data_IF_427371614866
#
_entry.id   IF_427371614866
#
_cell.length_a   1.000
_cell.length_b   1.000
_cell.length_c   1.000
_cell.angle_alpha   90.00
_cell.angle_beta   90.00
_cell.angle_gamma   90.00
#
_symmetry.space_group_name_H-M   'P 1'
#
loop_
_entity.id
_entity.type
_entity.pdbx_description
1 polymer ?
#
# COMPACT_ATOMS: atom_id res chain seq x y z
N UNK A 1 65.01 49.40 -4.63
CA UNK A 1 64.10 49.84 -3.55
C UNK A 1 63.03 49.18 -3.96
N UNK A 2 62.62 47.91 -3.95
CA UNK A 2 61.24 47.20 -4.14
C UNK A 2 60.30 47.00 -3.06
N UNK A 3 59.05 47.76 -3.88
CA UNK A 3 57.99 47.89 -2.99
C UNK A 3 57.53 46.82 -2.58
N UNK A 4 57.39 45.92 -1.16
CA UNK A 4 56.63 44.87 -0.87
C UNK A 4 55.11 45.30 -1.00
N UNK A 5 54.89 44.89 -2.45
CA UNK A 5 52.95 44.82 -2.28
C UNK A 5 53.02 43.61 -1.40
N UNK A 6 52.48 44.04 -0.26
CA UNK A 6 51.41 43.25 0.55
C UNK A 6 50.19 42.89 0.00
N UNK A 7 49.82 41.45 -0.37
CA UNK A 7 48.31 41.01 -0.25
C UNK A 7 47.25 41.66 0.58
N UNK A 8 46.27 41.80 0.04
CA UNK A 8 44.98 42.04 1.47
C UNK A 8 45.48 40.98 2.18
N UNK A 9 44.86 41.96 3.24
CA UNK A 9 44.87 41.09 4.98
C UNK A 9 43.90 40.28 4.86
N UNK A 10 44.35 38.76 4.72
CA UNK A 10 43.20 38.12 4.79
C UNK A 10 42.42 37.61 5.67
N UNK A 11 42.27 38.26 6.99
CA UNK A 11 41.49 38.29 8.28
C UNK A 11 40.55 39.59 8.00
N UNK A 12 40.63 40.68 7.50
CA UNK A 12 40.17 42.01 7.11
C UNK A 12 38.92 41.22 5.84
N UNK A 13 39.48 40.64 4.44
CA UNK A 13 38.57 39.94 3.91
C UNK A 13 37.74 38.72 4.32
N UNK A 14 38.33 38.19 5.46
CA UNK A 14 37.15 37.19 6.17
C UNK A 14 36.08 37.80 6.88
N UNK A 15 36.53 39.08 7.58
CA UNK A 15 35.35 39.81 8.41
C UNK A 15 34.64 40.31 7.07
N UNK A 16 34.98 40.91 5.75
CA UNK A 16 33.97 41.19 4.89
C UNK A 16 33.11 40.28 4.27
N UNK A 17 34.03 39.15 3.78
CA UNK A 17 33.08 37.96 3.61
C UNK A 17 31.99 37.72 4.30
N UNK A 18 32.13 37.66 5.80
CA UNK A 18 31.21 37.40 6.76
C UNK A 18 30.13 38.32 7.05
N UNK A 19 30.46 39.45 6.51
CA UNK A 19 29.58 40.47 6.81
C UNK A 19 28.66 40.69 5.71
N UNK A 20 29.05 40.14 4.17
CA UNK A 20 27.93 39.70 3.29
C UNK A 20 27.58 38.68 3.41
N UNK A 21 28.22 37.40 4.14
CA UNK A 21 27.14 36.36 4.10
C UNK A 21 26.05 36.67 5.39
N UNK A 22 26.53 37.91 5.88
CA UNK A 22 25.40 37.76 6.81
C UNK A 22 24.16 39.33 6.52
N UNK A 23 24.86 39.59 5.46
CA UNK A 23 23.78 40.78 4.75
C UNK A 23 22.95 40.05 3.78
N UNK A 24 23.14 38.87 2.75
CA UNK A 24 22.94 37.96 2.00
C UNK A 24 21.69 37.43 2.88
N UNK A 25 21.83 36.62 3.37
CA UNK A 25 21.39 35.88 4.30
C UNK A 25 19.80 36.79 4.81
N UNK A 26 20.38 38.12 5.38
CA UNK A 26 19.24 38.95 5.76
C UNK A 26 18.67 39.61 4.50
N UNK A 27 19.20 39.66 3.25
CA UNK A 27 18.28 39.56 2.37
C UNK A 27 17.45 38.82 1.65
N UNK A 28 18.03 38.05 1.76
CA UNK A 28 17.23 36.45 1.39
C UNK A 28 16.14 36.71 2.48
N UNK A 29 16.05 36.29 3.59
CA UNK A 29 14.94 35.76 4.39
C UNK A 29 14.04 37.24 4.56
N UNK A 30 14.60 39.19 3.52
CA UNK A 30 13.69 40.12 3.67
C UNK A 30 12.58 39.36 2.82
N UNK A 31 13.50 38.79 0.92
CA UNK A 31 12.62 38.51 -0.06
C UNK A 31 11.39 37.63 0.30
N UNK A 32 12.14 36.74 1.22
CA UNK A 32 11.56 35.20 1.43
C UNK A 32 10.15 35.74 2.38
N UNK A 33 10.05 36.69 2.70
CA UNK A 33 9.34 37.37 3.91
C UNK A 33 8.18 38.08 3.33
N UNK A 34 8.72 38.64 2.08
CA UNK A 34 8.66 40.24 0.92
C UNK A 34 7.53 38.98 0.01
N UNK A 35 8.02 37.78 -0.34
CA UNK A 35 7.23 36.70 -1.27
C UNK A 35 6.18 35.88 -0.63
N UNK A 36 6.48 36.07 0.53
CA UNK A 36 4.96 35.33 1.34
C UNK A 36 4.29 36.29 1.48
N UNK A 37 4.41 37.56 1.50
CA UNK A 37 3.13 38.63 1.45
C UNK A 37 2.48 39.24 0.67
N UNK A 38 3.10 39.18 -0.43
CA UNK A 38 2.43 38.79 -2.13
C UNK A 38 1.41 37.36 -2.22
N UNK A 39 2.56 36.76 -1.91
CA UNK A 39 1.23 35.25 -2.22
C UNK A 39 0.19 35.11 -1.20
N UNK A 40 0.12 35.91 -0.07
CA UNK A 40 -0.78 35.67 0.43
C UNK A 40 -1.62 37.10 0.32
N UNK A 41 -1.54 38.03 -0.20
CA UNK A 41 -2.66 38.64 -0.65
C UNK A 41 -3.02 38.51 -2.24
N UNK A 42 -2.17 37.51 -2.91
CA UNK A 42 -2.65 36.49 -4.08
C UNK A 42 -3.70 35.25 -3.58
N UNK A 43 -3.19 34.93 -2.58
CA UNK A 43 -4.34 34.02 -2.10
C UNK A 43 -5.58 34.90 -1.63
N UNK A 44 -6.13 35.95 -1.62
CA UNK A 44 -7.00 36.71 -0.86
C UNK A 44 -7.96 36.85 -2.09
N UNK A 45 -8.76 35.83 -1.98
CA UNK A 45 -9.94 35.64 -3.40
C UNK A 45 -9.86 34.42 -4.24
N UNK A 46 -8.76 33.79 -3.67
CA UNK A 46 -8.94 32.30 -4.56
C UNK A 46 -9.93 31.40 -4.00
N UNK A 47 -10.20 30.80 -4.45
CA UNK A 47 -11.29 29.24 -4.47
C UNK A 47 -10.57 28.09 -3.45
N UNK A 48 -10.26 28.29 -2.06
CA UNK A 48 -9.58 28.02 -1.47
C UNK A 48 -10.90 26.68 -1.04
N UNK A 49 -11.94 26.61 -1.08
CA UNK A 49 -12.72 25.35 -1.05
C UNK A 49 -12.34 24.23 -2.33
N UNK A 50 -12.52 25.15 -3.47
CA UNK A 50 -12.39 24.28 -4.49
C UNK A 50 -10.91 23.48 -4.67
N UNK A 51 -9.86 24.43 -4.37
CA UNK A 51 -8.20 23.81 -4.13
C UNK A 51 -8.57 22.91 -3.39
N UNK A 52 -9.03 23.14 -1.86
CA UNK A 52 -8.68 21.74 -0.80
C UNK A 52 -9.76 20.52 -1.28
N UNK A 53 -10.73 20.99 -2.07
CA UNK A 53 -10.95 19.71 -2.31
C UNK A 53 -10.23 18.53 -3.08
N UNK A 54 -9.56 19.51 -4.32
CA UNK A 54 -8.34 18.85 -5.54
C UNK A 54 -7.04 18.45 -4.70
N UNK A 55 -6.91 18.86 -3.66
CA UNK A 55 -6.06 18.48 -3.05
C UNK A 55 -5.96 17.47 -1.94
N UNK A 56 -7.21 17.04 -1.41
CA UNK A 56 -8.29 16.05 -1.09
C UNK A 56 -7.94 14.75 -1.90
N UNK A 57 -8.27 15.18 -2.87
CA UNK A 57 -9.11 13.84 -4.26
C UNK A 57 -7.58 13.48 -4.71
N UNK A 58 -5.98 14.32 -5.02
CA UNK A 58 -5.25 13.89 -5.01
C UNK A 58 -4.45 13.19 -4.51
N UNK A 59 -4.47 13.46 -2.99
CA UNK A 59 -3.74 12.80 -1.71
C UNK A 59 -4.54 11.19 -1.46
N UNK A 60 -5.86 11.28 -1.65
CA UNK A 60 -6.55 10.08 -1.68
C UNK A 60 -6.25 9.01 -2.84
N UNK A 61 -6.35 9.51 -3.93
CA UNK A 61 -5.70 8.74 -5.19
C UNK A 61 -3.89 8.51 -5.10
N UNK A 62 -3.27 9.42 -4.61
CA UNK A 62 -1.62 9.37 -4.76
C UNK A 62 -1.94 7.94 -3.23
N UNK A 63 -2.71 8.04 -1.97
CA UNK A 63 -2.53 7.18 -1.43
C UNK A 63 -3.34 5.54 -1.94
N UNK A 64 -4.26 5.92 -2.68
CA UNK A 64 -4.52 4.66 -3.67
C UNK A 64 -3.04 3.76 -4.24
N UNK A 65 -2.67 4.65 -4.84
CA UNK A 65 -1.57 4.14 -5.83
C UNK A 65 -0.43 3.58 -5.31
N UNK A 66 -0.12 4.34 -3.94
CA UNK A 66 0.83 4.05 -2.88
C UNK A 66 0.47 2.82 -2.57
N UNK A 67 -0.93 2.64 -1.97
CA UNK A 67 -1.53 0.73 -1.67
C UNK A 67 -1.37 0.27 -2.48
N UNK A 68 -1.77 0.61 -4.47
CA UNK A 68 -1.09 -0.64 -5.01
C UNK A 68 -0.07 -0.76 -5.16
N UNK A 69 0.58 0.12 -5.52
CA UNK A 69 1.89 -0.18 -5.09
C UNK A 69 2.85 -1.19 -4.31
N UNK A 70 2.30 -0.82 -3.31
CA UNK A 70 3.03 -1.47 -1.94
C UNK A 70 2.46 -3.09 -2.14
N UNK A 71 1.07 -3.25 -2.42
CA UNK A 71 0.58 -4.60 -3.20
C UNK A 71 1.16 -5.28 -3.96
N UNK A 72 1.39 -4.58 -5.18
CA UNK A 72 2.22 -5.32 -6.01
C UNK A 72 3.49 -5.47 -5.83
N UNK A 73 4.35 -4.85 -5.27
CA UNK A 73 5.85 -5.13 -4.48
C UNK A 73 5.61 -6.86 -3.85
N UNK A 74 4.64 -6.91 -2.74
CA UNK A 74 4.37 -7.72 -1.82
C UNK A 74 4.05 -9.04 -2.65
N UNK A 75 3.50 -9.21 -4.05
CA UNK A 75 2.64 -9.87 -4.94
C UNK A 75 3.75 -10.32 -5.52
N UNK A 76 4.70 -9.42 -6.25
CA UNK A 76 5.81 -9.39 -6.97
C UNK A 76 6.97 -10.32 -5.92
N UNK A 77 6.97 -10.00 -4.71
CA UNK A 77 8.08 -11.14 -3.95
C UNK A 77 7.40 -12.53 -3.75
N UNK A 78 6.65 -12.81 -3.55
CA UNK A 78 6.05 -13.88 -3.56
C UNK A 78 5.81 -14.72 -4.60
N UNK A 79 5.81 -13.93 -6.18
CA UNK A 79 5.87 -15.04 -7.21
C UNK A 79 7.28 -15.51 -7.16
N UNK A 80 8.29 -14.54 -6.64
CA UNK A 80 9.66 -14.61 -7.28
C UNK A 80 9.97 -15.56 -6.11
N UNK A 81 9.46 -15.84 -4.78
CA UNK A 81 9.50 -16.92 -4.18
C UNK A 81 9.15 -18.36 -4.37
N UNK A 82 7.54 -18.16 -5.24
CA UNK A 82 7.00 -19.35 -5.78
C UNK A 82 7.86 -19.56 -6.84
N UNK A 83 8.34 -19.26 -7.58
CA UNK A 83 9.22 -19.20 -8.60
C UNK A 83 10.23 -19.96 -8.53
N UNK A 84 11.02 -19.55 -7.30
CA UNK A 84 12.29 -20.02 -6.34
C UNK A 84 11.84 -21.32 -6.26
N UNK A 85 10.64 -21.73 -5.60
CA UNK A 85 10.61 -22.86 -5.67
C UNK A 85 10.36 -24.12 -6.34
N UNK A 86 9.85 -23.54 -7.67
CA UNK A 86 9.52 -24.07 -8.64
C UNK A 86 10.64 -24.49 -9.41
N UNK A 87 11.76 -23.95 -9.17
CA UNK A 87 12.92 -24.50 -9.59
C UNK A 87 13.55 -25.13 -8.82
N UNK A 88 13.39 -25.10 -7.88
CA UNK A 88 14.21 -26.20 -6.21
C UNK A 88 13.60 -27.46 -7.05
N UNK A 89 12.36 -27.40 -6.86
CA UNK A 89 11.28 -28.40 -7.39
C UNK A 89 11.78 -29.35 -8.77
N UNK A 90 11.88 -28.31 -9.63
CA UNK A 90 12.34 -28.96 -11.05
C UNK A 90 13.68 -29.63 -11.00
N UNK A 91 14.45 -28.55 -10.63
CA UNK A 91 16.02 -29.41 -10.11
C UNK A 91 16.26 -30.89 -9.05
N UNK A 92 15.49 -30.94 -8.44
CA UNK A 92 15.13 -32.01 -7.71
C UNK A 92 14.34 -32.89 -8.48
N UNK A 93 13.24 -32.33 -8.88
CA UNK A 93 13.38 -33.76 -10.19
C UNK A 93 14.02 -34.46 -10.84
N UNK A 94 15.24 -33.63 -11.69
CA UNK A 94 16.18 -33.65 -12.24
C UNK A 94 16.90 -34.29 -11.46
N UNK A 95 17.48 -34.17 -10.69
CA UNK A 95 18.21 -35.02 -9.74
C UNK A 95 17.82 -36.48 -9.49
N UNK A 96 16.43 -36.73 -9.11
CA UNK A 96 15.70 -37.88 -8.32
C UNK A 96 15.86 -38.41 -9.89
N UNK A 97 15.75 -37.51 -11.46
CA UNK A 97 15.94 -38.80 -12.50
C UNK A 97 16.89 -39.31 -13.19
N UNK A 98 17.90 -38.28 -12.62
CA UNK A 98 19.65 -38.61 -13.19
C UNK A 98 19.39 -39.81 -12.01
N UNK A 99 19.52 -39.85 -10.82
CA UNK A 99 19.23 -40.71 -9.91
C UNK A 99 18.78 -42.31 -10.01
N UNK A 100 17.62 -41.93 -10.76
CA UNK A 100 16.69 -42.99 -11.35
C UNK A 100 17.36 -43.64 -12.80
N UNK A 101 18.27 -42.88 -13.32
CA UNK A 101 19.04 -43.15 -14.88
C UNK A 101 19.49 -44.30 -14.31
N UNK A 102 20.59 -44.27 -13.62
CA UNK A 102 21.50 -45.25 -13.84
C UNK A 102 21.20 -46.59 -13.01
N UNK A 103 19.93 -46.73 -12.33
CA UNK A 103 19.59 -48.08 -12.18
C UNK A 103 18.74 -48.67 -13.18
N UNK A 104 18.17 -47.80 -13.60
CA UNK A 104 17.10 -48.11 -14.93
C UNK A 104 17.97 -48.35 -16.35
N UNK A 105 18.82 -48.03 -16.94
CA UNK A 105 20.13 -48.65 -17.30
C UNK A 105 20.65 -49.61 -17.30
N UNK A 106 20.77 -50.28 -15.43
CA UNK A 106 20.81 -51.82 -15.30
C UNK A 106 20.05 -52.51 -16.00
N UNK A 107 18.69 -52.35 -15.74
CA UNK A 107 17.81 -53.40 -16.04
C UNK A 107 17.09 -53.17 -17.03
N UNK A 108 17.77 -52.87 -18.44
CA UNK A 108 17.46 -53.02 -19.90
C UNK A 108 18.42 -54.08 -20.62
N UNK A 109 17.41 -55.20 -20.67
CA UNK A 109 17.96 -56.23 -21.61
C UNK A 109 18.21 -55.58 -23.20
N UNK A 110 19.62 -55.88 -23.48
CA UNK A 110 19.79 -55.62 -24.77
C UNK A 110 19.02 -56.08 -25.77
N UNK A 111 17.91 -55.29 -26.45
CA UNK A 111 16.80 -55.88 -27.58
C UNK A 111 16.19 -54.61 -28.18
N UNK A 112 16.99 -54.82 -29.50
CA UNK A 112 16.53 -54.24 -31.01
C UNK A 112 16.29 -52.77 -31.08
N UNK A 113 17.14 -52.23 -31.69
CA UNK A 113 16.52 -50.58 -32.76
C UNK A 113 15.45 -51.27 -33.46
N UNK A 114 14.40 -51.14 -34.23
CA UNK A 114 13.66 -50.46 -34.87
C UNK A 114 12.44 -50.10 -34.23
N UNK A 115 12.01 -48.91 -34.72
CA UNK A 115 10.75 -48.55 -35.22
C UNK A 115 10.37 -47.20 -35.89
N UNK A 116 10.88 -46.47 -37.19
CA UNK A 116 10.64 -45.13 -37.35
C UNK A 116 9.35 -45.67 -37.99
N UNK A 117 7.83 -45.66 -36.93
CA UNK A 117 6.68 -46.00 -37.38
C UNK A 117 6.29 -44.14 -37.85
N UNK A 118 6.20 -43.90 -38.76
CA UNK A 118 5.38 -42.63 -39.66
C UNK A 118 4.25 -42.55 -39.14
N UNK A 119 3.49 -41.85 -38.18
CA UNK A 119 1.97 -40.83 -38.23
C UNK A 119 1.92 -39.91 -38.12
N UNK A 120 1.37 -38.80 -39.42
CA UNK A 120 1.05 -38.22 -39.97
C UNK A 120 -0.44 -37.73 -39.16
N UNK A 121 -0.79 -36.67 -38.37
CA UNK A 121 -1.80 -36.40 -38.56
C UNK A 121 -1.66 -34.70 -38.19
N UNK A 122 -2.35 -33.70 -39.17
CA UNK A 122 -3.36 -32.71 -39.47
C UNK A 122 -2.49 -31.40 -38.88
N UNK A 123 -1.67 -30.70 -39.89
CA UNK A 123 -1.11 -29.35 -39.34
C UNK A 123 -3.01 -28.34 -39.86
N UNK A 124 -3.57 -27.94 -39.36
CA UNK A 124 -4.71 -26.79 -39.09
C UNK A 124 -3.71 -25.56 -39.72
N UNK A 125 -4.00 -26.02 -41.30
CA UNK A 125 -4.15 -24.10 -41.76
C UNK A 125 -5.09 -23.10 -41.42
N UNK A 126 -4.66 -22.11 -40.51
CA UNK A 126 -5.72 -21.10 -40.56
C UNK A 126 -4.54 -20.23 -41.24
N UNK A 127 -5.88 -19.63 -42.56
CA UNK A 127 -5.51 -18.59 -43.55
C UNK A 127 -4.66 -17.15 -42.69
N UNK A 128 -3.40 -16.90 -42.50
CA UNK A 128 -2.94 -15.89 -42.01
C UNK A 128 -3.58 -14.59 -43.21
N UNK A 129 -4.53 -13.66 -42.20
CA UNK A 129 -4.42 -12.38 -42.78
C UNK A 129 -3.39 -11.59 -42.74
N UNK A 130 -2.70 -10.78 -43.87
CA UNK A 130 -2.05 -9.74 -43.64
C UNK A 130 -1.30 -9.07 -42.26
N UNK A 131 -1.16 -9.53 -41.50
CA UNK A 131 -0.40 -8.93 -40.00
C UNK A 131 1.31 -8.40 -40.38
N UNK A 132 0.86 -7.52 -41.24
CA UNK A 132 2.11 -6.22 -41.52
C UNK A 132 2.27 -5.72 -40.12
N UNK A 133 3.32 -6.56 -39.46
CA UNK A 133 3.78 -6.17 -38.22
C UNK A 133 4.12 -4.41 -38.29
N UNK A 134 3.10 -3.76 -37.39
CA UNK A 134 3.32 -2.18 -37.49
C UNK A 134 4.16 -1.93 -36.43
N UNK A 135 5.24 -1.38 -36.91
CA UNK A 135 6.70 -1.00 -36.37
C UNK A 135 6.20 0.02 -35.29
N UNK A 136 6.75 0.58 -34.01
CA UNK A 136 6.03 1.04 -33.11
C UNK A 136 5.97 2.74 -33.38
N UNK A 137 6.66 3.03 -34.49
CA UNK A 137 6.58 4.55 -34.87
C UNK A 137 5.14 4.76 -35.65
N UNK A 138 4.82 3.49 -36.24
CA UNK A 138 3.11 3.93 -37.40
C UNK A 138 2.19 3.56 -36.38
N UNK A 139 2.20 2.91 -34.87
CA UNK A 139 1.18 2.93 -34.31
C UNK A 139 1.19 4.63 -33.15
N UNK A 140 2.43 4.93 -33.19
CA UNK A 140 2.39 6.57 -32.85
C UNK A 140 2.02 7.22 -33.66
N UNK A 141 2.01 7.30 -34.39
CA UNK A 141 1.82 8.39 -35.69
C UNK A 141 0.32 7.85 -36.09
N UNK A 142 -0.51 6.65 -35.86
CA UNK A 142 -2.12 6.45 -35.99
C UNK A 142 -2.64 6.65 -34.74
N UNK A 143 -2.13 6.85 -33.89
CA UNK A 143 -2.34 7.21 -31.92
C UNK A 143 -2.78 9.34 -32.09
N UNK A 144 -1.69 9.50 -32.76
CA UNK A 144 -1.54 10.48 -32.41
C UNK A 144 -2.57 11.62 -33.44
N UNK A 145 -2.63 10.80 -35.09
CA UNK A 145 -3.65 11.15 -35.78
C UNK A 145 -4.95 10.65 -35.29
N UNK A 146 -5.37 9.81 -34.49
CA UNK A 146 -6.47 9.30 -33.86
C UNK A 146 -7.14 10.70 -32.59
N UNK A 147 -6.06 11.11 -31.88
CA UNK A 147 -6.01 12.36 -30.84
C UNK A 147 -6.39 13.78 -31.50
N UNK A 148 -5.66 13.78 -32.68
CA UNK A 148 -6.43 14.86 -33.42
C UNK A 148 -7.44 14.96 -33.95
N UNK A 149 -8.13 13.85 -34.61
CA UNK A 149 -9.60 13.38 -34.75
C UNK A 149 -10.33 13.26 -33.86
N UNK A 150 -10.23 13.26 -32.29
CA UNK A 150 -10.99 13.38 -31.84
C UNK A 150 -10.70 14.98 -30.93
N UNK A 151 -9.88 15.41 -31.00
CA UNK A 151 -9.61 16.90 -30.45
C UNK A 151 -10.95 18.04 -31.81
N UNK A 152 -10.77 17.44 -32.85
CA UNK A 152 -11.51 18.37 -34.35
C UNK A 152 -13.09 18.29 -33.76
N UNK A 153 -13.62 17.64 -32.96
CA UNK A 153 -15.20 17.34 -32.98
C UNK A 153 -15.73 17.64 -31.92
N UNK A 154 -15.70 19.02 -31.13
CA UNK A 154 -16.30 19.20 -30.19
C UNK A 154 -18.13 18.32 -30.30
N UNK A 155 -18.08 17.57 -29.03
CA UNK A 155 -19.54 17.12 -29.63
C UNK A 155 -20.90 18.15 -29.72
N UNK A 156 -21.37 17.95 -30.68
CA UNK A 156 -22.84 17.79 -30.92
C UNK A 156 -23.54 17.23 -29.97
N UNK A 157 -23.92 17.99 -28.67
CA UNK A 157 -24.37 17.58 -27.11
C UNK A 157 -24.41 17.76 -26.25
N UNK A 158 -23.58 19.34 -25.74
CA UNK A 158 -23.39 20.01 -24.51
C UNK A 158 -24.45 20.39 -23.97
N UNK A 159 -25.44 19.60 -23.59
CA UNK A 159 -26.98 19.87 -22.81
C UNK A 159 -26.94 20.75 -21.71
N UNK A 160 -26.40 22.07 -21.59
CA UNK A 160 -26.23 23.08 -20.06
C UNK A 160 -27.90 22.76 -20.02
N UNK A 161 -27.83 21.84 -18.44
CA UNK A 161 -29.03 22.07 -17.80
C UNK A 161 -28.68 23.20 -16.48
N UNK A 162 -29.75 24.15 -16.67
CA UNK A 162 -29.42 25.11 -15.54
C UNK A 162 -30.42 23.89 -14.36
N UNK A 163 -29.83 23.86 -13.43
CA UNK A 163 -29.68 23.66 -12.53
C UNK A 163 -30.45 23.95 -11.55
N UNK A 164 -32.09 24.79 -11.63
CA UNK A 164 -32.62 25.67 -10.59
C UNK A 164 -33.57 24.37 -9.95
N UNK A 165 -32.77 23.55 -9.44
CA UNK A 165 -33.66 22.84 -8.74
C UNK A 165 -34.19 23.06 -7.21
N UNK A 166 -35.54 23.63 -6.70
CA UNK A 166 -36.05 23.97 -5.87
C UNK A 166 -35.67 22.82 -4.52
N UNK A 167 -34.68 22.93 -3.63
CA UNK A 167 -34.87 21.94 -2.40
C UNK A 167 -36.21 21.49 -2.36
N UNK A 168 -36.64 20.14 -2.19
CA UNK A 168 -37.65 19.11 -1.52
C UNK A 168 -38.10 19.82 0.01
N UNK A 169 -38.91 20.62 -0.30
CA UNK A 169 -39.47 21.18 1.02
C UNK A 169 -40.14 20.24 1.90
N UNK A 170 -40.49 19.11 1.90
CA UNK A 170 -40.71 18.07 2.74
C UNK A 170 -39.44 17.55 3.05
N UNK A 171 -38.10 17.77 2.60
CA UNK A 171 -36.94 17.12 3.47
C UNK A 171 -36.59 17.88 4.59
N UNK A 172 -36.96 17.84 5.99
CA UNK A 172 -36.55 18.67 7.18
C UNK A 172 -35.26 18.14 6.95
N UNK A 173 -34.66 19.37 7.03
CA UNK A 173 -32.92 19.44 7.17
C UNK A 173 -32.70 19.31 8.51
N UNK A 174 -33.64 19.16 9.74
CA UNK A 174 -33.24 18.53 11.25
C UNK A 174 -33.76 17.44 11.59
N UNK A 175 -33.26 16.29 10.41
CA UNK A 175 -33.58 15.02 10.04
C UNK A 175 -31.48 14.76 11.36
N UNK A 176 -31.27 14.45 12.30
CA UNK A 176 -30.07 14.26 12.60
C UNK A 176 -29.38 13.23 12.49
N UNK A 177 -30.15 11.98 11.59
CA UNK A 177 -30.18 10.61 11.06
C UNK A 177 -29.71 10.64 9.92
N UNK A 178 -28.25 11.66 9.56
CA UNK A 178 -27.86 11.31 8.03
C UNK A 178 -26.71 10.35 8.49
N UNK A 179 -26.76 8.36 8.56
CA UNK A 179 -26.29 7.74 8.43
C UNK A 179 -25.32 7.41 6.68
N UNK A 180 -24.83 8.72 6.42
CA UNK A 180 -23.83 8.44 5.13
C UNK A 180 -22.51 7.46 5.00
N UNK A 181 -22.22 6.87 6.20
CA UNK A 181 -21.19 6.07 6.37
C UNK A 181 -21.94 4.68 6.72
N UNK A 182 -21.78 3.53 6.01
CA UNK A 182 -21.83 2.18 6.98
C UNK A 182 -21.64 2.11 8.91
N UNK A 183 -20.72 2.75 9.19
CA UNK A 183 -20.61 3.15 10.53
C UNK A 183 -21.30 3.83 11.46
N UNK A 184 -21.87 4.81 10.39
CA UNK A 184 -23.21 5.72 11.23
C UNK A 184 -24.18 5.08 11.17
N UNK A 185 -24.28 4.55 9.67
CA UNK A 185 -25.33 3.24 10.43
C UNK A 185 -26.05 2.75 10.93
N UNK A 186 -24.44 2.09 11.14
CA UNK A 186 -24.48 1.27 12.49
C UNK A 186 -24.81 1.50 13.90
N UNK A 187 -24.05 2.85 13.82
CA UNK A 187 -24.09 3.45 15.29
C UNK A 187 -25.47 3.86 15.87
N UNK A 188 -26.39 4.40 14.41
CA UNK A 188 -27.97 5.22 14.57
C UNK A 188 -28.83 4.12 14.75
N UNK A 189 -28.58 3.20 14.31
CA UNK A 189 -29.32 1.45 14.70
C UNK A 189 -29.18 0.96 15.85
N UNK A 190 -28.07 0.92 16.26
CA UNK A 190 -27.71 0.67 17.68
C UNK A 190 -28.00 1.42 19.09
N UNK A 191 -29.68 1.18 19.40
CA UNK A 191 -29.90 1.65 20.20
C UNK A 191 -30.30 0.46 21.40
N UNK A 192 -29.63 0.83 22.45
CA UNK A 192 -29.49 -0.21 24.09
C UNK A 192 -28.14 -0.81 24.09
N UNK A 193 -27.27 -0.26 23.38
CA UNK A 193 -26.34 -1.52 23.69
C UNK A 193 -24.82 -0.87 23.71
N UNK A 194 -24.32 0.05 24.04
CA UNK A 194 -23.51 1.16 24.02
C UNK A 194 -22.61 0.35 26.08
N UNK A 195 -23.64 -0.16 26.66
CA UNK A 195 -23.00 0.08 28.19
C UNK A 195 -22.37 -1.14 28.88
N UNK A 196 -22.69 -2.31 28.41
CA UNK A 196 -22.43 -3.58 29.56
C UNK A 196 -21.70 -4.78 28.48
N UNK A 197 -21.48 -4.73 27.63
CA UNK A 197 -21.39 -6.08 27.02
C UNK A 197 -20.90 -6.47 26.00
N UNK A 198 -19.98 -5.27 25.06
CA UNK A 198 -19.60 -5.62 23.57
C UNK A 198 -18.69 -6.41 23.21
N UNK A 199 -17.80 -7.24 23.83
CA UNK A 199 -17.20 -8.23 23.95
C UNK A 199 -15.87 -8.94 24.62
N UNK A 200 -16.48 -9.76 25.19
CA UNK A 200 -15.12 -10.44 26.10
C UNK A 200 -14.25 -10.96 25.65
N UNK A 201 -14.05 -11.59 23.71
CA UNK A 201 -13.08 -11.58 23.32
C UNK A 201 -12.30 -10.68 22.88
N UNK A 202 -12.69 -8.85 22.72
CA UNK A 202 -11.97 -8.44 22.55
C UNK A 202 -11.42 -7.76 23.34
N UNK A 203 -12.00 -7.58 24.84
CA UNK A 203 -11.46 -7.70 26.15
C UNK A 203 -10.13 -8.50 26.32
N UNK A 204 -10.21 -10.06 25.68
CA UNK A 204 -9.58 -11.01 25.97
C UNK A 204 -8.11 -10.59 25.05
N UNK A 205 -8.56 -10.06 23.96
CA UNK A 205 -7.05 -9.73 22.95
C UNK A 205 -6.75 -8.66 23.63
N UNK A 206 -7.18 -7.60 24.10
CA UNK A 206 -6.49 -6.47 24.74
C UNK A 206 -5.91 -6.72 25.75
N UNK A 207 -6.31 -7.42 26.90
CA UNK A 207 -5.71 -8.08 28.08
C UNK A 207 -4.51 -9.37 28.06
N UNK A 208 -4.92 -10.22 27.07
CA UNK A 208 -3.85 -11.14 26.55
C UNK A 208 -2.73 -10.33 26.19
N UNK A 209 -2.61 -8.88 25.32
CA UNK A 209 -1.61 -8.40 24.73
C UNK A 209 -0.78 -7.36 26.11
N UNK A 210 -1.87 -7.08 27.04
CA UNK A 210 -0.88 -6.17 28.38
C UNK A 210 -0.29 -7.59 29.28
N UNK A 211 -0.51 -9.11 29.24
CA UNK A 211 -0.31 -10.23 29.60
C UNK A 211 0.96 -10.33 28.97
N UNK A 212 1.38 -10.16 27.92
CA UNK A 212 2.60 -10.64 26.60
C UNK A 212 3.25 -9.62 27.18
N UNK A 213 3.24 -8.38 27.35
CA UNK A 213 4.39 -7.62 27.28
C UNK A 213 5.06 -7.66 28.74
N UNK A 214 4.20 -7.89 29.88
CA UNK A 214 4.52 -7.99 31.01
C UNK A 214 5.26 -9.41 31.04
N UNK A 215 5.06 -10.57 30.37
CA UNK A 215 5.35 -12.57 30.94
C UNK A 215 6.40 -12.42 30.02
N UNK A 216 6.30 -11.77 28.94
CA UNK A 216 7.36 -12.12 28.07
C UNK A 216 8.74 -11.94 28.34
N UNK A 217 9.49 -11.24 28.82
CA UNK A 217 10.64 -11.05 29.92
C UNK A 217 11.11 -11.81 30.33
N UNK A 218 9.71 -12.28 31.38
CA UNK A 218 10.41 -13.15 32.39
C UNK A 218 10.11 -14.74 31.72
N UNK A 219 9.63 -15.10 31.14
CA UNK A 219 9.08 -16.25 30.22
C UNK A 219 10.68 -16.47 29.22
N UNK A 220 11.55 -15.44 28.77
CA UNK A 220 13.01 -15.16 27.84
C UNK A 220 13.58 -15.86 28.66
N UNK A 221 13.99 -15.23 30.41
CA UNK A 221 14.61 -15.40 31.04
C UNK A 221 14.73 -16.84 31.52
N UNK A 222 13.49 -17.01 32.22
CA UNK A 222 13.05 -18.49 32.58
C UNK A 222 13.42 -20.31 31.61
N UNK A 223 13.27 -19.60 30.33
CA UNK A 223 13.80 -20.69 29.34
C UNK A 223 14.41 -19.94 28.40
N UNK A 224 16.00 -19.51 28.08
CA UNK A 224 16.83 -18.86 27.06
C UNK A 224 16.62 -19.96 26.29
N UNK A 225 17.09 -19.15 25.06
CA UNK A 225 17.12 -20.58 23.75
C UNK A 225 16.18 -21.03 23.02
N UNK A 226 14.94 -20.83 23.47
CA UNK A 226 13.46 -21.24 22.49
C UNK A 226 13.07 -20.28 21.93
N UNK A 227 12.36 -21.06 20.74
CA UNK A 227 11.93 -20.29 19.18
C UNK A 227 10.48 -19.32 19.75
N UNK A 228 10.54 -18.16 19.27
CA UNK A 228 9.23 -17.23 19.98
C UNK A 228 8.11 -17.96 19.54
N UNK A 229 7.67 -19.17 18.68
CA UNK A 229 6.32 -19.90 18.38
C UNK A 229 5.84 -20.42 19.97
N UNK A 230 7.21 -20.98 20.63
CA UNK A 230 7.23 -21.52 21.75
C UNK A 230 7.28 -21.14 22.65
N UNK A 231 7.74 -19.72 22.63
CA UNK A 231 7.01 -18.67 24.02
C UNK A 231 5.93 -18.13 23.91
N UNK A 232 5.42 -17.71 22.71
CA UNK A 232 3.89 -17.70 22.71
C UNK A 232 2.69 -18.83 22.78
N UNK A 233 3.30 -20.26 22.74
CA UNK A 233 2.61 -21.27 23.54
C UNK A 233 2.59 -21.45 24.60
N UNK A 234 3.60 -21.03 25.49
CA UNK A 234 3.81 -21.27 26.71
C UNK A 234 2.69 -19.91 27.30
N UNK A 235 2.90 -18.68 26.88
CA UNK A 235 2.19 -17.69 27.61
C UNK A 235 0.77 -18.04 27.14
N UNK A 236 0.34 -18.28 26.35
CA UNK A 236 -1.28 -19.29 25.59
C UNK A 236 -1.67 -20.20 26.98
N UNK A 237 -0.61 -20.80 27.16
CA UNK A 237 -0.69 -21.81 28.23
C UNK A 237 -0.74 -21.12 29.85
N UNK A 238 -0.05 -20.46 29.69
CA UNK A 238 -0.05 -19.70 31.32
C UNK A 238 -1.43 -18.35 31.13
N UNK A 239 -1.61 -17.71 29.87
CA UNK A 239 -2.79 -17.12 30.00
C UNK A 239 -4.25 -17.48 30.27
N UNK A 240 -4.30 -18.71 29.53
CA UNK A 240 -5.62 -19.89 29.74
C UNK A 240 -5.87 -19.78 31.20
N UNK A 241 -4.74 -20.24 32.28
CA UNK A 241 -4.74 -20.58 33.21
C UNK A 241 -4.90 -18.60 34.43
N UNK A 242 -4.54 -17.71 33.44
CA UNK A 242 -4.27 -16.32 34.54
C UNK A 242 -5.59 -16.00 34.62
N UNK A 243 -5.90 -15.58 36.24
CA UNK A 243 -7.35 -14.68 36.24
C UNK A 243 -7.56 -13.71 35.52
N UNK A 244 -6.73 -13.07 34.80
CA UNK A 244 -6.82 -11.96 34.32
C UNK A 244 -7.55 -11.87 33.30
N UNK A 245 -7.46 -12.96 32.65
CA UNK A 245 -8.22 -13.54 31.42
C UNK A 245 -9.71 -13.40 31.59
N UNK A 246 -10.40 -12.41 30.80
CA UNK A 246 -11.70 -11.92 30.95
C UNK A 246 -13.05 -13.53 30.80
N UNK A 247 -11.84 -14.21 30.23
CA UNK A 247 -12.96 -15.82 29.91
C UNK A 247 -12.71 -16.34 31.55
N UNK A 248 -12.14 -16.59 31.99
CA UNK A 248 -12.30 -17.09 33.52
C UNK A 248 -12.88 -16.88 34.54
N UNK A 249 -13.30 -15.06 34.13
CA UNK A 249 -14.13 -14.32 35.17
C UNK A 249 -15.24 -14.66 34.91
N UNK A 250 -16.08 -15.53 35.64
CA UNK A 250 -17.30 -16.05 36.17
C UNK A 250 -18.61 -14.84 35.85
N UNK A 251 -19.44 -15.04 34.37
CA UNK A 251 -19.80 -13.93 34.02
C UNK A 251 -20.85 -14.27 34.64
N UNK A 252 -21.33 -13.29 35.66
CA UNK A 252 -22.54 -13.39 37.12
C UNK A 252 -23.57 -14.12 36.35
N UNK A 253 -23.99 -15.34 36.27
CA UNK A 253 -25.02 -15.93 35.88
C UNK A 253 -26.47 -15.13 36.53
N UNK A 254 -27.27 -14.96 35.13
CA UNK A 254 -28.27 -14.18 35.58
C UNK A 254 -29.59 -14.61 36.71
N UNK A 255 -29.02 -15.53 37.15
CA UNK A 255 -29.75 -16.28 38.28
C UNK A 255 -29.04 -16.53 39.89
N UNK A 256 -28.30 -15.55 39.88
CA UNK A 256 -27.36 -14.95 40.73
C UNK A 256 -28.64 -13.91 42.09
N UNK A 257 -29.27 -14.66 42.66
CA UNK A 257 -30.44 -13.92 43.48
C UNK A 257 -29.83 -13.32 44.77
N UNK A 258 -29.55 -12.08 44.26
CA UNK A 258 -29.67 -10.85 44.82
C UNK A 258 -30.36 -11.21 46.56
N UNK A 259 -29.31 -11.56 47.36
CA UNK A 259 -29.75 -11.42 48.98
C UNK A 259 -28.72 -10.45 49.33
#
# INVERSE_FOLDING_TARGET
MGKKQGGPNTKVEAAKAKKAAAKTTKDVAKSAADAQAEAAEWAKGADTRAERKRQEEERKRAEQEAKKAEKQKVLALEEHSLNEDKHAIRKQKKTAKEDAKPWEEAVKPAAKKSNRGSNKQSGFVVNGDDSKKLTQVEIAVLKDAEGARIAGKPGKREIKFENKFQANRNKNKDEPTEARSLDAALDLLSVGDKELGKHPERKAKAAYKAFEEVMLPQVKEDYPGLKLSQYKHKLSEMWRRSPDNPLNQESLAYNAKKQ
#
